data_IF_537986677013
#
_entry.id   IF_537986677013
#
_cell.length_a   1.000
_cell.length_b   1.000
_cell.length_c   1.000
_cell.angle_alpha   90.00
_cell.angle_beta   90.00
_cell.angle_gamma   90.00
#
_symmetry.space_group_name_H-M   'P 1'
#
loop_
_entity.id
_entity.type
_entity.pdbx_description
1 polymer ?
#
# COMPACT_ATOMS: atom_id res chain seq x y z
N UNK A 1 3.87 3.23 -11.20
CA UNK A 1 2.62 3.88 -10.39
C UNK A 1 3.49 3.35 -9.40
N UNK A 2 3.29 3.24 -8.05
CA UNK A 2 3.60 3.11 -6.71
C UNK A 2 1.85 3.72 -5.86
N UNK A 3 1.14 2.51 -5.36
CA UNK A 3 0.35 2.47 -4.40
C UNK A 3 0.85 1.75 -3.13
N UNK A 4 0.10 2.25 -2.10
CA UNK A 4 0.44 2.12 -0.59
C UNK A 4 -0.57 1.58 0.32
N UNK A 5 -0.64 0.72 0.66
CA UNK A 5 -2.29 0.18 1.11
C UNK A 5 -1.94 -0.52 2.77
N UNK A 6 -2.36 0.25 3.64
CA UNK A 6 -2.88 -0.46 4.69
C UNK A 6 -3.95 -1.38 4.77
N UNK A 7 -3.64 -3.03 5.34
CA UNK A 7 -4.27 -3.72 5.46
C UNK A 7 -4.93 -4.00 7.20
N UNK A 8 -5.88 -3.28 7.46
CA UNK A 8 -6.46 -3.58 9.41
C UNK A 8 -6.51 -4.51 9.48
N UNK A 9 -6.47 -5.12 11.02
CA UNK A 9 -7.22 -6.40 11.37
C UNK A 9 -8.29 -7.17 10.77
N UNK A 10 -7.99 -8.31 11.08
CA UNK A 10 -8.87 -9.45 10.60
C UNK A 10 -10.64 -8.96 11.48
N UNK A 11 -11.56 -8.56 11.01
CA UNK A 11 -13.10 -8.51 11.91
C UNK A 11 -14.02 -9.63 11.49
N UNK A 12 -13.93 -10.56 11.96
CA UNK A 12 -14.50 -11.69 11.19
C UNK A 12 -14.00 -12.68 9.69
N UNK A 13 -14.82 -11.83 8.23
CA UNK A 13 -14.48 -12.17 7.24
C UNK A 13 -13.85 -10.76 6.32
N UNK A 14 -13.82 -9.94 7.01
CA UNK A 14 -13.76 -8.69 6.91
C UNK A 14 -12.36 -7.66 7.25
N UNK A 15 -11.79 -7.23 6.00
CA UNK A 15 -10.57 -6.09 6.78
C UNK A 15 -10.46 -4.73 6.10
N UNK A 16 -10.50 -4.21 6.98
CA UNK A 16 -10.26 -2.36 6.73
C UNK A 16 -9.48 -2.18 6.03
N UNK A 17 -9.23 -1.43 4.69
CA UNK A 17 -8.34 -0.56 4.27
C UNK A 17 -8.38 0.64 4.11
N UNK A 18 -6.76 0.91 4.22
CA UNK A 18 -6.33 2.84 3.51
C UNK A 18 -5.43 2.86 2.74
N UNK A 19 -6.20 3.87 2.35
CA UNK A 19 -4.80 4.15 1.13
C UNK A 19 -3.97 5.26 1.76
N UNK A 20 -2.83 4.65 1.92
CA UNK A 20 -1.70 5.52 2.19
C UNK A 20 -0.72 6.33 1.12
N UNK A 21 -0.92 5.92 -0.08
CA UNK A 21 -0.32 6.71 -1.06
C UNK A 21 -0.77 6.15 -2.65
N UNK A 22 -0.97 7.02 -3.37
CA UNK A 22 -1.44 8.52 -3.48
C UNK A 22 -1.72 9.26 -2.28
N UNK A 23 -1.63 10.80 -1.89
CA UNK A 23 -2.32 11.39 -0.88
C UNK A 23 -1.82 12.85 -1.74
N UNK A 24 -2.86 14.05 -1.75
CA UNK A 24 -2.64 15.28 -1.91
C UNK A 24 -1.98 16.26 -1.82
N UNK A 25 -0.60 15.87 -0.46
CA UNK A 25 0.20 16.95 0.05
C UNK A 25 1.66 16.16 -0.35
N UNK A 26 1.75 14.86 -0.91
CA UNK A 26 2.71 14.12 -1.44
C UNK A 26 2.60 14.23 -2.87
N UNK A 27 3.71 13.94 -3.61
CA UNK A 27 3.76 14.10 -5.56
C UNK A 27 2.51 14.18 -5.93
N UNK A 28 1.98 15.45 -5.52
CA UNK A 28 0.88 16.05 -6.02
C UNK A 28 -0.48 15.30 -6.30
N UNK A 29 -0.76 14.49 -5.00
CA UNK A 29 -1.67 13.60 -5.53
C UNK A 29 -1.26 12.28 -6.26
N UNK A 30 -0.29 12.14 -7.20
CA UNK A 30 0.03 11.44 -7.87
C UNK A 30 0.64 10.47 -8.03
N UNK A 31 -0.40 8.65 -7.98
CA UNK A 31 0.68 7.66 -8.22
C UNK A 31 1.82 7.43 -9.18
N UNK A 32 2.09 8.66 -9.97
CA UNK A 32 2.75 8.23 -10.73
C UNK A 32 4.78 8.57 -10.16
N UNK A 33 5.50 7.27 -10.24
CA UNK A 33 6.79 7.66 -9.52
C UNK A 33 7.48 7.62 -10.72
N UNK A 34 8.46 7.98 -11.06
CA UNK A 34 9.49 8.10 -12.21
C UNK A 34 10.70 7.51 -12.01
N UNK A 35 11.50 7.07 -13.08
CA UNK A 35 12.26 5.67 -12.48
C UNK A 35 13.44 7.30 -12.05
N UNK A 36 14.11 6.36 -10.81
CA UNK A 36 15.31 7.36 -9.89
C UNK A 36 14.42 8.05 -9.13
N UNK A 37 13.24 8.34 -9.07
CA UNK A 37 12.72 9.15 -8.40
C UNK A 37 12.60 9.09 -6.87
N UNK A 38 13.56 10.18 -6.23
CA UNK A 38 13.24 9.77 -4.37
C UNK A 38 12.41 10.11 -3.91
N UNK A 39 11.49 9.62 -3.53
CA UNK A 39 9.69 9.71 -2.96
C UNK A 39 9.81 9.55 -1.67
N UNK A 40 9.45 10.29 -0.61
CA UNK A 40 8.94 10.58 0.73
C UNK A 40 7.59 10.35 1.16
N UNK A 41 6.63 9.50 1.49
CA UNK A 41 5.53 9.89 1.44
C UNK A 41 5.31 10.32 2.88
N UNK A 42 3.90 10.42 3.13
CA UNK A 42 3.22 10.46 4.24
C UNK A 42 3.38 10.08 4.97
N UNK A 43 3.05 10.80 6.88
CA UNK A 43 3.65 10.32 7.78
C UNK A 43 1.90 9.20 7.90
N UNK A 44 2.85 7.81 8.43
CA UNK A 44 1.88 6.83 8.86
C UNK A 44 2.20 6.66 10.40
N UNK A 45 1.10 7.16 10.95
CA UNK A 45 1.60 7.23 12.93
C UNK A 45 0.81 5.22 13.36
N UNK A 46 1.72 4.83 13.44
CA UNK A 46 1.28 3.25 14.07
C UNK A 46 0.65 3.93 15.21
N UNK A 47 -0.24 2.74 15.38
CA UNK A 47 -1.47 3.20 16.58
C UNK A 47 -0.52 3.02 18.01
N UNK A 48 -1.18 3.33 18.88
CA UNK A 48 -0.06 2.78 20.45
C UNK A 48 -0.28 1.57 21.07
N UNK A 49 -0.87 0.67 19.78
CA UNK A 49 -1.07 -0.96 20.40
C UNK A 49 0.24 -1.66 19.32
N UNK A 50 0.85 -2.62 20.71
CA UNK A 50 1.44 -3.24 20.08
C UNK A 50 0.87 -4.35 19.18
N UNK A 51 1.73 -4.24 17.64
CA UNK A 51 1.29 -5.14 16.68
C UNK A 51 1.73 -5.04 15.30
N UNK A 52 1.57 -6.16 14.42
CA UNK A 52 1.69 -6.22 12.98
C UNK A 52 1.34 -5.23 12.09
N UNK A 53 1.93 -3.80 11.55
CA UNK A 53 0.96 -3.10 10.65
C UNK A 53 1.18 -3.83 9.39
N UNK A 54 -0.27 -4.24 8.60
CA UNK A 54 0.07 -5.22 7.18
C UNK A 54 0.47 -3.87 5.62
N UNK A 55 0.89 -3.80 5.42
CA UNK A 55 1.05 -3.08 4.18
C UNK A 55 1.33 -3.45 2.79
N UNK A 56 0.83 -3.33 2.21
CA UNK A 56 0.64 -3.35 0.87
C UNK A 56 1.26 -2.46 -0.19
N UNK A 57 2.39 -2.79 -0.73
CA UNK A 57 3.41 -2.21 -1.56
C UNK A 57 2.65 -2.32 -3.37
N UNK A 58 2.04 -1.80 -3.82
CA UNK A 58 2.42 -2.06 -5.50
C UNK A 58 2.89 -1.22 -6.31
N UNK A 59 3.71 -1.63 -7.19
CA UNK A 59 4.59 -1.02 -8.19
C UNK A 59 4.21 -1.66 -9.59
N UNK A 60 3.95 -0.56 -10.59
CA UNK A 60 3.01 -0.84 -11.75
C UNK A 60 3.76 0.01 -13.13
N UNK A 61 3.88 -0.88 -14.23
CA UNK A 61 4.12 0.23 -15.27
C UNK A 61 2.79 1.26 -16.14
N UNK A 62 1.65 0.43 -15.25
CA UNK A 62 0.36 1.53 -15.66
C UNK A 62 -0.80 1.89 -14.45
N UNK A 63 -1.51 2.49 -14.87
CA UNK A 63 -2.56 2.95 -13.91
C UNK A 63 -3.10 1.19 -13.23
N UNK A 64 -3.77 1.20 -12.11
CA UNK A 64 -4.39 -0.15 -11.59
C UNK A 64 -5.90 0.45 -11.04
N UNK A 65 -6.52 -0.21 -11.97
CA UNK A 65 -7.61 0.71 -11.76
C UNK A 65 -8.46 0.15 -10.43
N UNK A 66 -8.34 -0.59 -9.49
CA UNK A 66 -8.84 -1.28 -8.85
C UNK A 66 -8.55 0.15 -7.16
N UNK A 67 -7.29 0.34 -7.58
CA UNK A 67 -6.31 1.20 -6.68
C UNK A 67 -6.29 2.66 -7.56
N UNK A 68 -6.88 3.22 -7.90
CA UNK A 68 -7.36 4.19 -8.83
C UNK A 68 -8.37 4.87 -8.08
N UNK A 69 -9.28 3.65 -8.02
CA UNK A 69 -10.93 4.17 -7.72
C UNK A 69 -10.96 4.17 -6.45
N UNK A 70 -9.81 4.34 -5.35
CA UNK A 70 -9.77 4.61 -4.03
C UNK A 70 -9.05 5.75 -3.71
N UNK A 71 -8.03 6.42 -4.31
CA UNK A 71 -7.14 7.49 -4.00
C UNK A 71 -7.90 8.19 -3.92
N UNK A 72 -9.06 8.55 -4.00
CA UNK A 72 -10.12 9.83 -3.00
C UNK A 72 -10.42 9.88 -1.33
N UNK A 73 -9.94 8.06 -1.34
CA UNK A 73 -10.31 8.15 0.30
C UNK A 73 -9.03 8.78 0.82
N UNK A 74 -7.99 9.07 0.44
CA UNK A 74 -6.57 9.58 0.77
C UNK A 74 -6.64 11.75 1.24
N UNK A 75 -7.64 11.44 1.87
CA UNK A 75 -8.55 13.12 2.19
C UNK A 75 -8.31 13.38 4.30
N UNK A 76 -8.34 14.59 4.53
CA UNK A 76 -8.35 14.93 5.80
C UNK A 76 -10.02 14.75 6.26
N UNK A 77 -11.06 14.14 5.89
CA UNK A 77 -12.33 13.87 5.85
C UNK A 77 -11.78 12.12 6.24
N UNK A 78 -11.49 11.09 5.69
CA UNK A 78 -11.32 9.70 5.64
C UNK A 78 -10.39 9.16 5.73
N UNK A 79 -9.16 10.00 5.77
CA UNK A 79 -7.95 9.83 6.80
C UNK A 79 -7.37 8.44 5.97
N UNK A 80 -7.56 8.20 4.66
CA UNK A 80 -7.07 6.78 4.07
C UNK A 80 -8.57 6.01 3.97
N UNK A 81 -9.33 5.88 4.87
CA UNK A 81 -9.73 4.60 4.91
C UNK A 81 -10.95 4.21 3.80
N UNK A 82 -10.91 3.22 3.45
CA UNK A 82 -11.71 2.83 1.73
C UNK A 82 -13.04 2.53 2.91
N UNK A 83 -14.10 3.27 3.27
CA UNK A 83 -15.42 3.58 3.62
C UNK A 83 -16.59 2.44 2.76
N UNK A 84 -16.50 2.59 1.01
CA UNK A 84 -17.38 1.90 0.12
C UNK A 84 -17.05 0.26 0.56
N UNK A 85 -17.37 -0.47 0.38
CA UNK A 85 -17.22 -1.98 0.99
C UNK A 85 -17.34 -2.38 -0.36
N UNK A 86 -18.27 -2.19 -1.72
CA UNK A 86 -17.70 -2.56 -2.68
C UNK A 86 -16.38 -2.99 -3.09
N UNK A 87 -15.48 -1.44 -3.08
CA UNK A 87 -14.19 -0.56 -3.49
C UNK A 87 -13.59 -1.66 -2.65
N UNK A 88 -13.52 -1.34 -1.45
CA UNK A 88 -12.97 -2.40 -0.07
C UNK A 88 -12.41 -3.71 -1.02
N UNK A 89 -13.78 -4.46 -0.92
CA UNK A 89 -13.63 -5.62 -1.68
C UNK A 89 -13.15 -6.03 -2.92
N UNK A 90 -13.43 -4.89 -3.96
CA UNK A 90 -12.24 -4.89 -5.28
C UNK A 90 -10.84 -4.97 -4.96
N UNK A 91 -10.55 -4.37 -4.25
CA UNK A 91 -9.08 -4.01 -3.70
C UNK A 91 -8.38 -5.36 -3.15
N UNK A 92 -9.07 -5.94 -2.19
CA UNK A 92 -8.47 -7.17 -1.46
C UNK A 92 -8.80 -8.38 -2.32
N UNK A 93 -9.55 -8.23 -3.70
CA UNK A 93 -9.62 -9.46 -4.18
C UNK A 93 -8.44 -8.66 -5.30
N UNK A 94 -8.12 -8.03 -5.68
CA UNK A 94 -7.02 -7.38 -6.64
C UNK A 94 -5.59 -8.06 -6.05
N UNK A 95 -5.56 -7.58 -4.68
CA UNK A 95 -4.01 -7.72 -3.95
C UNK A 95 -4.01 -9.47 -3.74
N UNK A 96 -5.14 -10.40 -3.35
CA UNK A 96 -5.07 -11.45 -3.81
C UNK A 96 -5.24 -12.17 -5.01
N UNK A 97 -5.28 -11.81 -5.51
CA UNK A 97 -5.21 -12.77 -6.81
C UNK A 97 -3.40 -12.53 -7.40
N UNK A 98 -3.07 -12.03 -6.82
CA UNK A 98 -1.58 -11.48 -7.03
C UNK A 98 -0.58 -11.63 -6.23
N UNK A 99 -0.93 -12.51 -4.85
CA UNK A 99 -0.53 -12.92 -3.61
C UNK A 99 0.25 -13.67 -4.13
N UNK A 100 0.18 -14.55 -4.65
CA UNK A 100 1.33 -15.89 -5.58
C UNK A 100 2.58 -15.26 -5.80
N UNK A 101 2.49 -14.22 -6.91
CA UNK A 101 3.94 -13.43 -7.53
C UNK A 101 4.77 -13.33 -6.47
N UNK A 102 5.22 -13.65 -5.79
CA UNK A 102 6.56 -12.74 -4.74
C UNK A 102 7.66 -12.65 -5.69
N UNK A 103 7.22 -10.96 -5.44
CA UNK A 103 9.10 -10.41 -5.77
C UNK A 103 10.28 -11.06 -5.06
N UNK A 104 11.25 -10.83 -5.37
CA UNK A 104 12.27 -10.60 -4.50
C UNK A 104 12.78 -9.67 -3.71
N UNK A 105 12.73 -10.36 -2.68
CA UNK A 105 12.90 -9.40 -1.40
C UNK A 105 14.27 -9.41 -0.60
N UNK A 106 15.08 -8.21 -0.41
CA UNK A 106 16.81 -8.39 0.07
C UNK A 106 16.27 -7.45 1.38
N UNK A 107 16.25 -7.84 2.61
CA UNK A 107 16.43 -6.95 3.96
C UNK A 107 17.46 -6.61 4.56
N UNK A 108 18.43 -5.39 4.49
CA UNK A 108 19.54 -4.56 4.89
C UNK A 108 18.86 -4.27 6.79
N UNK A 109 19.15 -5.28 7.42
CA UNK A 109 18.66 -4.41 9.03
C UNK A 109 19.44 -3.62 9.65
N UNK A 110 21.11 -3.53 8.91
CA UNK A 110 22.13 -2.60 9.37
C UNK A 110 21.60 -1.22 8.76
N UNK A 111 20.98 -1.07 7.07
CA UNK A 111 20.67 -0.16 6.97
C UNK A 111 19.18 0.15 7.17
N UNK A 112 18.25 -0.74 8.08
CA UNK A 112 16.94 -0.73 7.95
C UNK A 112 15.81 -0.51 6.68
N UNK A 113 17.07 -1.14 5.40
CA UNK A 113 16.11 -1.03 4.16
C UNK A 113 16.22 -2.81 3.71
N UNK A 114 14.99 -2.04 2.96
CA UNK A 114 14.33 -2.97 2.29
C UNK A 114 14.62 -3.19 0.56
N UNK A 115 14.88 -3.66 -0.03
CA UNK A 115 14.93 -3.92 -1.74
C UNK A 115 13.77 -4.87 -1.94
N UNK A 116 13.02 -4.49 -3.14
CA UNK A 116 12.07 -5.20 -3.60
C UNK A 116 11.92 -5.26 -4.99
N UNK A 117 12.38 -6.28 -5.13
CA UNK A 117 12.49 -6.44 -6.92
C UNK A 117 11.33 -7.44 -7.67
N UNK A 118 10.69 -7.06 -8.67
CA UNK A 118 9.79 -7.66 -9.69
C UNK A 118 10.07 -8.03 -11.17
N UNK A 119 9.85 -8.90 -11.18
CA UNK A 119 9.97 -9.76 -13.06
C UNK A 119 8.53 -9.34 -13.72
N UNK A 120 8.49 -8.24 -14.64
CA UNK A 120 7.12 -7.57 -15.50
C UNK A 120 6.98 -6.64 -15.08
N UNK A 121 5.55 -6.20 -15.27
CA UNK A 121 5.13 -4.84 -15.59
C UNK A 121 4.59 -4.45 -14.43
N UNK A 122 4.32 -5.48 -13.16
CA UNK A 122 3.54 -5.74 -12.10
C UNK A 122 4.51 -6.02 -10.70
N UNK A 123 4.51 -5.17 -9.53
CA UNK A 123 4.92 -5.56 -8.37
C UNK A 123 3.96 -5.98 -7.30
N UNK A 124 3.37 -7.00 -6.82
CA UNK A 124 2.83 -6.55 -5.44
C UNK A 124 3.60 -7.11 -4.30
N UNK A 125 3.97 -6.51 -3.07
CA UNK A 125 4.68 -6.94 -2.01
C UNK A 125 3.49 -6.71 -0.80
N UNK A 126 3.51 -8.02 0.28
CA UNK A 126 2.97 -7.64 1.42
C UNK A 126 4.34 -7.57 2.58
N UNK A 127 4.43 -6.20 3.13
CA UNK A 127 5.05 -6.17 4.30
C UNK A 127 4.75 -5.92 5.22
N UNK A 128 4.76 -6.79 6.47
CA UNK A 128 4.81 -6.66 8.15
C UNK A 128 5.87 -5.72 8.51
N UNK A 129 5.27 -4.82 9.26
CA UNK A 129 5.98 -3.72 10.24
C UNK A 129 5.69 -4.06 11.69
N UNK A 130 6.41 -4.83 12.40
CA UNK A 130 6.02 -4.98 13.69
C UNK A 130 6.46 -3.74 14.59
N UNK A 131 5.80 -3.28 15.52
CA UNK A 131 6.05 -2.43 16.65
C UNK A 131 6.03 -2.71 18.13
N UNK A 132 6.36 -1.99 19.24
CA UNK A 132 6.36 -2.66 20.20
C UNK A 132 6.65 -1.09 21.18
#
# INVERSE_FOLDING_TARGET
YLYLINQGPLSGDTSTYNVLFPELKTNGGSPKVSADQKLQTAWMRFDDHQGTENFWMVWSASPVNELQAVTDAANDQDLGEIRDAAKARSVRDFLNAHASQKPDVTKDSAKKQTLVAGKGNMLINLIELEHH
#
